data_IF_850163382805
#
_entry.id   IF_850163382805
#
_cell.length_a   1.000
_cell.length_b   1.000
_cell.length_c   1.000
_cell.angle_alpha   90.00
_cell.angle_beta   90.00
_cell.angle_gamma   90.00
#
_symmetry.space_group_name_H-M   'P 1'
#
loop_
_entity.id
_entity.type
_entity.pdbx_description
1 polymer ?
#
# COMPACT_ATOMS: atom_id res chain seq x y z
N UNK A 1 0.31 -22.12 22.43
CA UNK A 1 0.96 -21.02 22.26
C UNK A 1 -0.35 -20.81 21.07
N UNK A 2 -0.22 -19.39 20.62
CA UNK A 2 -1.43 -18.87 19.76
C UNK A 2 -0.50 -19.27 18.19
N UNK A 3 -0.95 -19.57 17.21
CA UNK A 3 -0.57 -19.98 15.81
C UNK A 3 -1.06 -18.85 14.78
N UNK A 4 -0.47 -17.71 14.29
CA UNK A 4 -0.82 -16.46 13.57
C UNK A 4 -0.53 -17.44 12.48
N UNK A 5 -1.12 -16.82 10.97
CA UNK A 5 -1.19 -17.42 9.99
C UNK A 5 0.07 -17.40 9.40
N UNK A 6 0.33 -18.50 8.96
CA UNK A 6 1.77 -19.13 8.15
C UNK A 6 2.12 -17.43 7.26
N UNK A 7 3.07 -17.07 7.23
CA UNK A 7 3.87 -16.24 6.04
C UNK A 7 3.85 -16.63 4.66
N UNK A 8 3.24 -16.54 3.74
CA UNK A 8 2.74 -16.65 2.45
C UNK A 8 4.16 -17.10 1.97
N UNK A 9 3.59 -18.75 0.95
CA UNK A 9 5.37 -19.51 0.67
C UNK A 9 5.72 -19.94 2.29
N UNK A 10 5.00 -20.01 3.12
CA UNK A 10 5.86 -20.61 4.66
C UNK A 10 6.42 -20.23 5.15
N UNK A 11 7.10 -19.09 4.74
CA UNK A 11 8.41 -18.41 5.89
C UNK A 11 8.65 -16.94 5.29
N UNK A 12 9.01 -16.48 6.33
CA UNK A 12 9.33 -14.88 5.68
C UNK A 12 10.77 -14.65 4.94
N UNK A 13 10.76 -14.02 4.39
CA UNK A 13 12.06 -13.88 3.33
C UNK A 13 12.43 -12.77 3.42
N UNK A 14 13.18 -12.60 4.41
CA UNK A 14 14.19 -11.26 4.49
C UNK A 14 15.55 -10.79 3.29
N UNK A 15 15.38 -10.28 2.96
CA UNK A 15 16.63 -9.09 2.39
C UNK A 15 17.28 -7.90 2.19
N UNK A 16 16.98 -7.35 3.91
CA UNK A 16 17.70 -6.27 4.58
C UNK A 16 18.75 -6.72 5.19
N UNK A 17 19.59 -6.45 4.74
CA UNK A 17 20.94 -6.72 5.85
C UNK A 17 21.24 -5.60 6.86
N UNK A 18 22.15 -6.22 7.89
CA UNK A 18 22.34 -5.41 8.99
C UNK A 18 23.72 -5.69 9.51
N UNK A 19 24.46 -5.08 10.57
CA UNK A 19 25.49 -4.90 10.97
C UNK A 19 26.84 -5.06 9.78
N UNK A 20 27.70 -6.22 9.86
CA UNK A 20 29.23 -5.93 9.21
C UNK A 20 28.79 -6.15 7.52
N UNK A 21 27.73 -7.41 7.99
CA UNK A 21 27.14 -7.64 6.32
C UNK A 21 26.68 -6.37 5.23
N UNK A 22 25.78 -5.38 5.96
CA UNK A 22 25.51 -4.68 5.77
C UNK A 22 26.20 -3.40 5.06
N UNK A 23 27.49 -3.31 5.96
CA UNK A 23 28.93 -2.51 6.02
C UNK A 23 29.88 -2.95 4.78
N UNK A 24 30.34 -4.14 4.28
CA UNK A 24 30.88 -4.45 3.17
C UNK A 24 30.13 -4.87 2.04
N UNK A 25 28.75 -5.24 2.02
CA UNK A 25 28.00 -4.99 0.99
C UNK A 25 28.02 -3.64 0.40
N UNK A 26 28.07 -2.86 1.31
CA UNK A 26 27.79 -1.19 0.80
C UNK A 26 28.95 -0.60 0.29
N UNK A 27 30.26 -1.17 0.76
CA UNK A 27 31.44 -0.92 0.33
C UNK A 27 31.67 -1.58 -1.54
N UNK A 28 31.50 -2.49 -1.44
CA UNK A 28 31.19 -3.55 -2.56
C UNK A 28 30.07 -2.52 -3.77
N UNK A 29 29.28 -2.58 -3.37
CA UNK A 29 27.93 -1.90 -4.05
C UNK A 29 28.43 -0.57 -5.13
N UNK A 30 29.25 0.37 -3.93
CA UNK A 30 30.19 1.57 -4.49
C UNK A 30 30.54 1.73 -5.79
N UNK A 31 30.84 0.57 -6.45
CA UNK A 31 31.79 0.66 -7.32
C UNK A 31 31.62 -0.36 -8.49
N UNK A 32 30.14 -0.92 -8.14
CA UNK A 32 29.28 -1.38 -9.19
C UNK A 32 28.44 -0.49 -10.28
N UNK A 33 27.97 -1.00 -11.56
CA UNK A 33 27.39 -0.27 -12.22
C UNK A 33 26.28 0.26 -11.38
N UNK A 34 25.41 1.58 -11.54
CA UNK A 34 24.63 1.94 -10.83
C UNK A 34 23.02 1.58 -11.62
N UNK A 35 21.98 0.94 -11.13
CA UNK A 35 20.70 0.91 -11.69
C UNK A 35 19.74 2.18 -11.08
N UNK A 36 19.27 3.11 -11.18
CA UNK A 36 18.42 3.96 -10.72
C UNK A 36 16.83 3.56 -11.12
N UNK A 37 16.04 3.31 -9.90
CA UNK A 37 15.16 2.95 -9.73
C UNK A 37 14.04 4.24 -9.59
N UNK A 38 13.19 3.46 -10.20
CA UNK A 38 11.74 4.77 -9.71
C UNK A 38 11.50 4.45 -8.28
N UNK A 39 10.84 5.35 -7.67
CA UNK A 39 9.83 5.37 -6.75
C UNK A 39 9.00 3.88 -6.55
N UNK A 40 8.81 3.63 -7.64
CA UNK A 40 7.76 2.04 -7.02
C UNK A 40 8.72 1.18 -6.66
N UNK A 41 9.82 1.07 -7.66
CA UNK A 41 11.06 -0.29 -7.62
C UNK A 41 11.58 0.00 -6.41
N UNK A 42 11.97 1.22 -6.06
CA UNK A 42 12.19 1.30 -4.46
C UNK A 42 11.84 1.03 -3.57
N UNK A 43 9.94 1.40 -3.67
CA UNK A 43 9.21 0.87 -2.45
C UNK A 43 9.18 -0.91 -2.67
N UNK A 44 8.91 -1.43 -3.76
CA UNK A 44 8.92 -2.82 -3.77
C UNK A 44 10.24 -3.03 -3.41
N UNK A 45 11.53 -2.94 -3.33
CA UNK A 45 13.01 -3.28 -2.62
C UNK A 45 12.56 -3.38 -1.34
N UNK A 46 11.75 -2.06 -0.78
CA UNK A 46 12.09 -2.22 0.58
C UNK A 46 11.10 -3.35 1.34
N UNK A 47 9.75 -3.17 0.61
CA UNK A 47 8.76 -4.80 1.00
C UNK A 47 9.38 -6.15 0.70
N UNK A 48 10.44 -6.13 0.08
CA UNK A 48 11.36 -7.28 -0.48
C UNK A 48 11.77 -7.50 0.49
N UNK A 49 13.16 -6.57 1.06
CA UNK A 49 13.79 -6.27 2.12
C UNK A 49 13.66 -6.65 3.35
N UNK A 50 12.26 -6.48 3.96
CA UNK A 50 11.46 -6.42 5.19
C UNK A 50 10.86 -7.44 5.52
N UNK A 51 10.28 -8.69 4.09
CA UNK A 51 9.87 -9.94 3.89
C UNK A 51 8.30 -9.53 3.73
N UNK A 52 7.80 -8.37 3.89
CA UNK A 52 6.38 -7.93 3.79
C UNK A 52 6.16 -8.48 2.55
N UNK A 53 6.77 -8.73 1.21
CA UNK A 53 6.38 -9.27 -0.03
C UNK A 53 7.14 -10.94 0.03
N UNK A 54 7.35 -11.53 1.02
CA UNK A 54 7.45 -13.19 1.05
C UNK A 54 6.28 -13.43 -0.12
N UNK A 55 6.38 -14.60 -0.57
CA UNK A 55 8.18 -15.51 -0.87
C UNK A 55 9.01 -15.22 -1.63
N UNK A 56 8.79 -13.96 -2.02
CA UNK A 56 9.97 -12.73 -3.02
C UNK A 56 11.33 -12.55 -2.03
N UNK A 57 12.37 -12.81 -2.71
CA UNK A 57 13.94 -12.77 -2.77
C UNK A 57 14.30 -11.57 -3.99
N UNK A 58 13.93 -11.57 -4.15
CA UNK A 58 14.40 -10.66 -5.50
C UNK A 58 13.57 -9.85 -7.11
N UNK A 59 13.65 -9.22 -8.22
CA UNK A 59 12.95 -8.96 -8.77
C UNK A 59 12.62 -10.47 -9.64
N UNK A 60 10.98 -10.37 -10.41
CA UNK A 60 11.01 -11.20 -11.08
C UNK A 60 11.35 -11.51 -12.59
N UNK A 61 11.65 -12.78 -12.93
CA UNK A 61 11.96 -13.06 -14.08
C UNK A 61 10.60 -12.88 -14.82
N UNK A 62 11.14 -13.22 -16.17
CA UNK A 62 10.00 -13.26 -17.46
C UNK A 62 9.30 -14.40 -17.55
N UNK A 63 9.27 -15.77 -16.88
CA UNK A 63 8.43 -16.68 -16.53
C UNK A 63 7.33 -16.92 -15.88
N UNK A 64 7.86 -15.58 -14.30
CA UNK A 64 7.01 -15.29 -13.37
C UNK A 64 6.30 -14.05 -13.49
N UNK A 65 6.99 -13.23 -14.47
CA UNK A 65 6.02 -11.97 -14.83
C UNK A 65 4.65 -12.38 -15.50
N UNK A 66 5.11 -13.66 -16.66
CA UNK A 66 3.95 -14.17 -17.83
C UNK A 66 3.06 -14.32 -16.72
N UNK A 67 3.09 -15.79 -16.05
CA UNK A 67 2.48 -16.78 -14.82
C UNK A 67 1.64 -15.86 -13.99
N UNK A 68 2.10 -14.89 -13.48
CA UNK A 68 1.71 -13.74 -12.25
C UNK A 68 0.04 -13.13 -13.35
N UNK A 69 0.80 -12.71 -15.03
CA UNK A 69 -0.25 -11.70 -15.64
C UNK A 69 -1.43 -12.98 -15.92
N UNK A 70 -1.00 -14.14 -16.26
CA UNK A 70 -2.02 -15.07 -16.75
C UNK A 70 -2.59 -15.21 -15.47
N UNK A 71 -2.27 -16.41 -14.52
CA UNK A 71 -2.88 -16.93 -13.85
C UNK A 71 -2.55 -16.61 -12.13
N UNK A 72 -2.16 -15.63 -11.57
CA UNK A 72 -2.18 -15.16 -10.19
C UNK A 72 -1.14 -16.21 -9.59
N UNK A 73 -0.15 -16.60 -10.11
CA UNK A 73 0.78 -17.58 -9.41
C UNK A 73 2.27 -17.24 -10.09
N UNK A 74 3.43 -17.61 -9.47
CA UNK A 74 4.88 -17.47 -9.76
C UNK A 74 4.88 -18.88 -10.57
N UNK A 75 5.89 -19.10 -11.57
CA UNK A 75 6.28 -20.14 -12.17
C UNK A 75 6.38 -20.98 -11.56
N UNK A 76 6.76 -20.81 -9.74
CA UNK A 76 6.86 -22.28 -8.85
C UNK A 76 5.74 -22.86 -8.13
N UNK A 77 4.66 -21.99 -9.10
CA UNK A 77 3.42 -22.55 -8.85
C UNK A 77 2.70 -21.51 -7.82
N UNK A 78 3.46 -20.34 -6.18
CA UNK A 78 3.39 -19.97 -5.34
C UNK A 78 2.46 -19.15 -5.89
N UNK A 79 1.23 -18.49 -5.42
CA UNK A 79 0.04 -17.61 -5.64
C UNK A 79 0.99 -16.22 -5.85
N UNK A 80 0.40 -15.80 -6.65
CA UNK A 80 1.07 -13.86 -6.68
C UNK A 80 0.16 -13.43 -7.12
N UNK A 81 -0.20 -11.80 -7.41
CA UNK A 81 -1.53 -11.12 -8.00
C UNK A 81 -0.91 -10.50 -8.67
N UNK A 82 0.07 -9.43 -8.65
CA UNK A 82 0.73 -8.68 -9.40
C UNK A 82 2.29 -8.51 -9.36
N UNK A 83 2.80 -8.37 -10.80
CA UNK A 83 4.28 -8.50 -10.82
C UNK A 83 5.30 -7.16 -10.60
N UNK A 84 5.89 -7.79 -9.73
CA UNK A 84 7.01 -6.86 -9.14
C UNK A 84 8.40 -6.86 -9.72
N UNK A 85 8.36 -5.89 -10.85
CA UNK A 85 9.94 -6.04 -11.73
C UNK A 85 10.74 -4.80 -11.69
N UNK A 86 11.99 -4.87 -11.89
CA UNK A 86 12.25 -3.47 -12.07
C UNK A 86 13.20 -3.47 -13.87
N UNK A 87 12.64 -2.05 -14.51
CA UNK A 87 12.74 -2.13 -15.35
C UNK A 87 14.41 -1.01 -15.62
N UNK A 88 14.66 -1.04 -16.96
CA UNK A 88 16.01 -0.42 -17.39
C UNK A 88 15.36 0.00 -18.46
N UNK A 89 15.96 0.98 -18.98
CA UNK A 89 16.36 1.93 -20.34
C UNK A 89 17.12 0.96 -21.23
N UNK A 90 17.02 1.14 -22.60
CA UNK A 90 17.49 0.84 -23.48
C UNK A 90 19.42 1.14 -23.22
N UNK A 91 19.52 2.47 -22.86
CA UNK A 91 21.09 3.10 -22.97
C UNK A 91 21.33 1.89 -21.74
N UNK A 92 21.18 1.84 -20.53
CA UNK A 92 21.07 1.48 -19.22
C UNK A 92 21.64 -0.34 -19.70
N UNK A 93 20.16 -1.46 -20.55
CA UNK A 93 20.74 -2.23 -20.71
C UNK A 93 21.82 -2.74 -21.93
N UNK A 94 22.39 -1.60 -22.44
CA UNK A 94 23.48 -1.45 -23.65
C UNK A 94 24.57 -2.21 -22.87
N UNK A 95 25.29 -1.48 -21.48
CA UNK A 95 25.99 -1.77 -21.02
C UNK A 95 26.30 -2.72 -19.82
N UNK A 96 24.58 -3.69 -19.89
CA UNK A 96 24.65 -5.31 -18.63
C UNK A 96 24.36 -6.28 -19.55
N UNK A 97 24.93 -7.28 -18.68
CA UNK A 97 24.58 -8.48 -19.30
C UNK A 97 24.13 -9.51 -17.92
N UNK A 98 23.93 -11.10 -18.39
CA UNK A 98 23.52 -11.60 -17.51
C UNK A 98 24.17 -11.77 -16.34
N UNK A 99 24.60 -12.37 -15.44
CA UNK A 99 25.35 -12.37 -14.45
C UNK A 99 26.36 -11.67 -13.55
N UNK A 100 26.00 -10.48 -14.15
CA UNK A 100 27.04 -9.06 -13.63
C UNK A 100 25.96 -8.78 -12.82
N UNK A 101 26.92 -7.80 -11.40
CA UNK A 101 26.19 -7.54 -10.17
C UNK A 101 25.91 -5.71 -10.36
N UNK A 102 24.86 -5.11 -9.82
CA UNK A 102 24.58 -3.98 -9.97
C UNK A 102 23.96 -3.19 -8.62
N UNK A 103 24.35 -2.38 -8.40
CA UNK A 103 23.94 -1.16 -7.34
C UNK A 103 22.38 -0.60 -7.53
N UNK A 104 21.65 -0.74 -6.93
CA UNK A 104 20.55 -0.35 -6.84
C UNK A 104 20.36 0.90 -5.90
N UNK A 105 20.03 2.31 -6.98
CA UNK A 105 20.19 3.25 -6.31
C UNK A 105 18.67 3.94 -6.27
N UNK A 106 17.89 4.99 -5.83
CA UNK A 106 16.66 5.33 -5.56
C UNK A 106 17.22 6.35 -5.89
N UNK A 107 15.58 6.62 -7.50
CA UNK A 107 16.27 7.37 -8.30
C UNK A 107 15.96 9.25 -7.54
N UNK A 108 15.02 9.05 -6.80
CA UNK A 108 14.28 10.47 -6.41
C UNK A 108 15.49 11.12 -5.82
N UNK A 109 16.03 10.28 -4.34
CA UNK A 109 17.40 10.64 -3.60
C UNK A 109 18.61 10.68 -3.71
N UNK A 110 18.62 9.70 -4.66
CA UNK A 110 20.38 9.15 -4.93
C UNK A 110 20.81 8.22 -3.90
N UNK A 111 19.90 7.81 -2.47
CA UNK A 111 20.34 6.68 -2.13
C UNK A 111 21.08 5.09 -2.33
N UNK A 112 21.67 5.02 -2.15
CA UNK A 112 22.04 3.35 -2.16
C UNK A 112 21.28 2.70 -1.26
N UNK A 113 20.33 1.89 -2.36
CA UNK A 113 19.14 0.95 -1.32
C UNK A 113 19.55 -0.05 -1.48
N UNK A 114 20.77 -1.36 -2.28
CA UNK A 114 20.55 -2.44 -2.65
C UNK A 114 21.67 -3.13 -3.56
N UNK A 115 21.68 -4.57 -3.57
CA UNK A 115 22.34 -4.72 -5.17
C UNK A 115 21.60 -5.66 -5.59
N UNK A 116 21.92 -6.21 -6.60
CA UNK A 116 21.78 -7.27 -7.20
C UNK A 116 22.51 -8.06 -8.07
N UNK A 117 22.58 -9.46 -8.48
CA UNK A 117 23.24 -10.05 -9.47
C UNK A 117 22.08 -10.25 -10.79
N UNK A 118 22.40 -9.58 -11.59
CA UNK A 118 21.39 -10.06 -12.71
C UNK A 118 21.11 -11.35 -13.58
N UNK A 119 20.28 -11.72 -13.05
CA UNK A 119 19.89 -13.73 -13.57
C UNK A 119 19.21 -13.63 -14.80
N UNK A 120 18.61 -12.55 -15.14
CA UNK A 120 17.31 -12.58 -16.90
C UNK A 120 17.80 -11.29 -17.00
N UNK A 121 17.41 -10.73 -18.07
CA UNK A 121 17.41 -9.67 -18.81
C UNK A 121 16.30 -9.89 -20.01
N UNK A 122 15.28 -9.15 -19.46
CA UNK A 122 14.13 -9.90 -20.70
C UNK A 122 13.20 -8.53 -20.99
N UNK A 123 12.64 -8.36 -22.48
CA UNK A 123 11.19 -7.42 -22.71
C UNK A 123 10.30 -7.88 -22.32
N UNK A 124 8.82 -6.94 -21.90
CA UNK A 124 7.26 -6.98 -21.58
C UNK A 124 6.56 -6.82 -22.56
N UNK A 125 5.83 -7.18 -22.65
CA UNK A 125 4.14 -6.92 -23.44
C UNK A 125 3.66 -6.18 -22.36
N UNK A 126 4.38 -4.62 -22.52
CA UNK A 126 3.79 -3.82 -21.37
C UNK A 126 1.84 -3.51 -21.11
N UNK A 127 1.33 -3.56 -22.33
CA UNK A 127 -0.06 -3.62 -23.50
C UNK A 127 -1.06 -4.79 -22.12
N UNK A 128 -0.17 -5.79 -22.62
CA UNK A 128 -0.56 -7.10 -22.14
C UNK A 128 -0.49 -7.06 -20.72
N UNK A 129 0.29 -6.66 -19.62
CA UNK A 129 0.48 -6.10 -18.42
C UNK A 129 -0.72 -5.56 -17.85
N UNK A 130 -0.73 -4.46 -18.74
CA UNK A 130 -2.01 -3.64 -18.53
C UNK A 130 -3.53 -4.18 -18.33
N UNK A 131 -3.51 -4.63 -19.20
CA UNK A 131 -4.74 -5.72 -19.72
C UNK A 131 -4.98 -6.47 -18.48
N UNK A 132 -4.25 -7.36 -18.09
CA UNK A 132 -4.24 -8.08 -16.72
C UNK A 132 -4.54 -7.72 -15.62
N UNK A 133 -3.41 -6.63 -14.93
CA UNK A 133 -3.62 -6.41 -13.57
C UNK A 133 -4.85 -5.22 -13.73
N UNK A 134 -4.98 -4.63 -15.01
CA UNK A 134 -5.89 -3.08 -14.64
C UNK A 134 -7.10 -3.51 -15.06
N UNK A 135 -7.54 -4.27 -16.19
CA UNK A 135 -8.55 -4.83 -16.44
C UNK A 135 -8.66 -3.72 -17.96
N UNK A 136 -7.46 -2.89 -18.00
CA UNK A 136 -7.97 -1.59 -18.82
C UNK A 136 -6.60 -1.14 -19.49
N UNK A 137 -6.05 -0.74 -20.31
CA UNK A 137 -4.95 -0.23 -21.23
C UNK A 137 -5.15 1.49 -20.84
N UNK A 138 -5.79 2.33 -20.68
CA UNK A 138 -5.65 3.43 -20.51
C UNK A 138 -4.82 4.15 -19.75
N UNK A 139 -4.14 5.26 -20.41
CA UNK A 139 -3.17 5.67 -19.79
C UNK A 139 -3.09 6.76 -18.86
N UNK A 140 -4.55 7.67 -18.35
CA UNK A 140 -5.37 7.61 -17.23
C UNK A 140 -5.32 7.38 -16.28
N UNK A 141 -5.06 6.20 -16.53
CA UNK A 141 -5.10 5.05 -15.32
C UNK A 141 -3.78 5.10 -14.08
N UNK A 142 -3.85 5.84 -13.12
CA UNK A 142 -2.30 5.59 -12.86
C UNK A 142 -1.38 4.77 -12.34
N UNK A 143 -2.07 3.55 -12.50
CA UNK A 143 -1.01 2.06 -12.96
C UNK A 143 -0.59 2.14 -14.12
N UNK A 144 -1.96 2.40 -14.71
CA UNK A 144 -1.44 2.07 -16.54
C UNK A 144 -0.36 3.11 -16.80
N UNK A 145 -0.34 4.08 -16.73
CA UNK A 145 0.72 5.23 -16.71
C UNK A 145 1.80 5.11 -16.49
N UNK A 146 2.38 4.22 -15.43
CA UNK A 146 3.09 3.92 -14.99
C UNK A 146 4.03 2.48 -15.55
N UNK A 147 3.16 1.97 -15.88
CA UNK A 147 3.65 0.27 -16.26
C UNK A 147 3.99 0.87 -17.80
N UNK A 148 3.40 1.97 -18.50
CA UNK A 148 3.76 2.25 -19.51
C UNK A 148 4.89 3.25 -20.26
N UNK A 149 5.33 3.48 -19.42
CA UNK A 149 6.36 4.46 -18.88
C UNK A 149 7.33 3.77 -18.07
N UNK A 150 7.41 2.33 -18.50
CA UNK A 150 8.63 1.80 -17.69
C UNK A 150 9.93 2.02 -18.84
N UNK A 151 11.01 1.10 -17.96
CA UNK A 151 12.37 0.72 -19.20
C UNK A 151 11.74 -0.04 -20.66
N UNK A 152 12.55 -0.06 -21.59
CA UNK A 152 12.56 -1.00 -22.83
C UNK A 152 12.77 -2.79 -22.30
N UNK A 153 13.71 -2.48 -20.91
CA UNK A 153 14.11 -3.85 -20.31
C UNK A 153 13.46 -4.03 -18.99
N UNK A 154 13.56 -5.30 -18.45
CA UNK A 154 13.46 -5.33 -17.09
C UNK A 154 14.80 -6.63 -16.56
N UNK A 155 15.22 -6.44 -15.94
CA UNK A 155 16.52 -7.37 -15.03
C UNK A 155 15.32 -8.14 -14.04
N UNK A 156 16.13 -9.33 -13.66
CA UNK A 156 15.80 -10.09 -12.84
C UNK A 156 16.50 -10.22 -11.88
N UNK A 157 16.61 -11.08 -10.79
CA UNK A 157 17.49 -11.38 -9.65
C UNK A 157 17.10 -11.54 -8.22
N UNK A 158 18.00 -12.28 -7.43
CA UNK A 158 18.21 -12.20 -6.05
C UNK A 158 18.63 -10.57 -5.61
N UNK A 159 17.86 -10.27 -4.95
CA UNK A 159 18.40 -8.53 -4.27
C UNK A 159 19.06 -8.49 -3.25
N UNK A 160 20.42 -8.10 -2.61
CA UNK A 160 20.33 -7.19 -0.94
C UNK A 160 20.05 -5.90 -1.02
N UNK A 161 19.65 -5.73 0.56
CA UNK A 161 18.48 -4.23 0.26
C UNK A 161 19.40 -3.94 1.29
N UNK A 162 20.04 -2.70 1.43
CA UNK A 162 20.68 -1.96 2.40
C UNK A 162 20.12 -0.65 2.95
N UNK A 163 18.62 -0.13 2.32
CA UNK A 163 18.13 0.85 3.03
C UNK A 163 16.47 0.66 3.11
N UNK A 164 16.49 1.09 4.08
CA UNK A 164 14.81 1.29 4.22
C UNK A 164 14.22 2.72 4.12
N UNK A 165 15.33 3.65 3.10
CA UNK A 165 14.89 5.08 3.28
C UNK A 165 15.27 5.47 4.99
N UNK A 166 14.48 7.11 4.88
CA UNK A 166 14.23 8.14 6.35
C UNK A 166 12.50 7.06 6.81
N UNK A 167 12.45 6.18 6.33
CA UNK A 167 10.59 5.70 7.09
C UNK A 167 11.11 5.32 8.69
N UNK A 168 12.01 4.73 8.94
CA UNK A 168 12.30 3.96 10.30
C UNK A 168 12.30 4.88 11.12
N UNK A 169 13.06 6.45 10.87
CA UNK A 169 13.51 7.63 11.43
C UNK A 169 12.00 8.69 10.82
N UNK A 170 10.96 9.07 10.47
CA UNK A 170 10.35 9.62 10.27
C UNK A 170 9.11 9.24 10.53
N UNK A 171 8.93 8.15 10.52
CA UNK A 171 7.82 7.19 12.02
C UNK A 171 7.78 6.16 13.07
N UNK A 172 8.85 6.89 13.55
CA UNK A 172 9.28 6.25 15.16
C UNK A 172 8.10 5.39 15.71
N UNK A 173 8.32 4.24 16.27
CA UNK A 173 7.59 3.25 16.80
C UNK A 173 5.85 3.01 16.03
N UNK A 174 5.88 3.53 15.12
CA UNK A 174 5.02 3.57 13.75
C UNK A 174 5.21 2.90 12.57
N UNK A 175 6.20 2.67 12.36
CA UNK A 175 6.79 1.75 11.23
C UNK A 175 7.59 0.21 11.83
N UNK A 176 6.33 -0.43 10.94
CA UNK A 176 7.34 -2.04 11.41
C UNK A 176 7.36 -3.18 10.17
N UNK A 177 8.32 -3.77 10.36
CA UNK A 177 8.23 -4.74 9.37
C UNK A 177 7.73 -6.42 9.97
N UNK A 178 7.40 -7.25 9.12
CA UNK A 178 6.50 -8.19 9.51
C UNK A 178 6.64 -9.12 11.02
N UNK A 179 8.00 -9.15 11.08
CA UNK A 179 8.27 -10.17 12.50
C UNK A 179 7.96 -9.19 13.41
N UNK A 180 7.63 -7.74 13.28
CA UNK A 180 7.68 -6.83 14.65
C UNK A 180 6.18 -7.24 14.82
N UNK A 181 5.62 -6.80 14.20
CA UNK A 181 3.85 -7.24 13.85
C UNK A 181 3.71 -8.49 14.92
N UNK A 182 3.90 -9.18 13.77
CA UNK A 182 3.86 -10.88 14.20
C UNK A 182 4.31 -11.40 16.07
N UNK A 183 5.48 -10.53 16.26
CA UNK A 183 5.64 -10.57 18.10
C UNK A 183 4.75 -10.02 18.51
N UNK A 184 4.69 -8.80 18.09
CA UNK A 184 3.20 -7.65 19.30
C UNK A 184 1.89 -8.78 19.07
N UNK A 185 1.37 -9.67 17.94
CA UNK A 185 0.19 -10.50 18.37
C UNK A 185 0.63 -11.25 18.85
N UNK A 186 1.62 -12.01 19.05
CA UNK A 186 2.09 -13.35 20.31
C UNK A 186 1.90 -13.00 21.48
N UNK A 187 2.86 -11.96 22.05
CA UNK A 187 2.86 -11.17 22.99
C UNK A 187 1.42 -10.79 23.42
N UNK A 188 0.55 -10.42 22.48
CA UNK A 188 -1.15 -10.25 23.02
C UNK A 188 -2.08 -11.53 23.02
N UNK A 189 -1.46 -12.51 22.48
CA UNK A 189 -2.04 -13.86 22.57
C UNK A 189 -3.57 -13.84 21.64
N UNK A 190 -3.15 -12.76 20.52
CA UNK A 190 -3.90 -12.76 19.43
C UNK A 190 -4.34 -14.14 18.22
N UNK A 191 -5.17 -14.60 18.66
CA UNK A 191 -5.91 -15.71 17.74
C UNK A 191 -5.98 -14.73 15.97
N UNK A 192 -6.83 -14.06 16.38
CA UNK A 192 -7.64 -13.54 14.91
C UNK A 192 -7.72 -12.11 14.79
N UNK A 193 -6.59 -11.74 14.17
CA UNK A 193 -6.40 -10.09 13.37
C UNK A 193 -6.85 -9.96 12.58
N UNK A 194 -7.67 -9.01 12.15
CA UNK A 194 -8.35 -8.13 11.28
C UNK A 194 -7.10 -6.76 10.63
N UNK A 195 -6.99 -7.18 9.99
CA UNK A 195 -6.03 -5.96 8.81
C UNK A 195 -7.50 -4.48 8.01
N UNK A 196 -7.09 -3.53 8.46
CA UNK A 196 -7.38 -2.42 7.77
C UNK A 196 -6.30 -1.94 7.07
N UNK A 197 -6.35 -1.39 5.69
CA UNK A 197 -5.40 -0.73 4.88
C UNK A 197 -6.46 0.88 4.70
N UNK A 198 -5.54 1.43 4.90
CA UNK A 198 -5.69 3.03 4.78
C UNK A 198 -4.29 4.06 4.00
N UNK A 199 -4.93 4.29 3.15
CA UNK A 199 -4.56 5.62 2.33
C UNK A 199 -5.22 7.02 2.56
N UNK A 200 -6.01 6.73 3.39
CA UNK A 200 -6.52 8.31 3.55
C UNK A 200 -7.03 8.40 4.88
N UNK A 201 -7.28 9.82 5.48
CA UNK A 201 -7.96 9.89 6.75
C UNK A 201 -9.14 9.13 6.96
N UNK A 202 -9.02 8.63 8.84
CA UNK A 202 -9.65 7.76 9.06
C UNK A 202 -11.50 8.50 9.53
N UNK A 203 -12.36 8.47 9.06
CA UNK A 203 -13.75 9.23 9.35
C UNK A 203 -14.49 7.84 9.52
N UNK A 204 -15.92 8.71 10.13
CA UNK A 204 -17.05 7.45 10.74
C UNK A 204 -16.92 6.34 10.08
N UNK A 205 -17.21 6.42 8.86
CA UNK A 205 -16.96 5.03 7.58
C UNK A 205 -16.34 4.13 8.22
N UNK A 206 -14.63 4.70 7.93
CA UNK A 206 -13.71 3.92 8.44
C UNK A 206 -13.88 3.00 10.15
N UNK A 207 -14.11 3.99 11.18
CA UNK A 207 -14.66 3.85 12.30
C UNK A 207 -15.75 2.98 12.32
N UNK A 208 -16.65 2.80 11.73
CA UNK A 208 -17.50 2.31 11.78
C UNK A 208 -17.30 0.45 11.18
N UNK A 209 -16.30 0.29 10.18
CA UNK A 209 -15.75 -0.99 9.25
C UNK A 209 -14.51 -1.59 10.68
N UNK A 210 -13.99 -0.68 10.96
CA UNK A 210 -12.86 -1.35 12.23
C UNK A 210 -13.55 -1.35 13.18
N UNK A 211 -14.77 -1.08 14.05
CA UNK A 211 -15.27 -1.77 15.35
C UNK A 211 -16.24 -2.93 14.88
N UNK A 212 -16.69 -3.17 13.64
CA UNK A 212 -17.69 -4.17 13.03
C UNK A 212 -16.28 -5.45 13.48
N UNK A 213 -15.19 -5.21 12.95
CA UNK A 213 -13.89 -6.02 12.70
C UNK A 213 -13.66 -6.67 14.11
N UNK A 214 -13.11 -5.65 15.02
CA UNK A 214 -12.58 -5.81 15.95
C UNK A 214 -13.70 -6.70 17.02
N UNK A 215 -15.23 -6.59 16.76
CA UNK A 215 -16.42 -7.54 17.73
C UNK A 215 -15.98 -9.04 17.08
N UNK A 216 -15.85 -9.24 16.19
CA UNK A 216 -15.34 -10.78 15.33
C UNK A 216 -13.70 -11.09 15.14
N UNK A 217 -12.99 -10.04 16.03
CA UNK A 217 -11.68 -10.64 15.83
C UNK A 217 -11.04 -10.16 17.57
N UNK A 218 -9.86 -10.89 17.54
CA UNK A 218 -8.90 -10.46 18.84
C UNK A 218 -8.18 -9.53 18.91
N UNK A 219 -7.85 -8.93 18.01
CA UNK A 219 -7.59 -7.90 17.51
C UNK A 219 -7.56 -6.85 16.24
N UNK A 220 -7.41 -5.46 16.41
CA UNK A 220 -7.59 -4.51 15.16
C UNK A 220 -6.03 -4.04 14.60
N UNK A 221 -5.43 -4.64 13.47
CA UNK A 221 -4.33 -3.71 12.97
C UNK A 221 -4.67 -3.29 11.57
N UNK A 222 -4.01 -1.81 12.23
CA UNK A 222 -4.43 -0.49 11.72
C UNK A 222 -3.36 -0.36 10.76
N UNK A 223 -3.15 -0.40 9.24
CA UNK A 223 -1.98 -0.73 8.43
C UNK A 223 -2.17 0.57 7.46
N UNK A 224 -1.27 1.83 7.68
CA UNK A 224 -0.97 2.82 7.03
C UNK A 224 -0.49 3.24 5.80
N UNK A 225 -0.42 3.61 4.60
CA UNK A 225 0.01 3.85 3.30
C UNK A 225 0.81 4.80 3.68
N UNK A 226 2.17 5.05 3.91
CA UNK A 226 2.94 6.22 3.86
C UNK A 226 4.27 6.47 2.81
N UNK A 227 4.11 5.45 1.63
CA UNK A 227 4.83 5.25 0.59
C UNK A 227 4.54 6.62 -0.36
N UNK A 228 4.95 7.08 -1.49
CA UNK A 228 5.00 7.68 -2.89
C UNK A 228 3.26 7.71 -2.79
N UNK A 229 2.75 8.60 -3.08
CA UNK A 229 1.32 9.14 -3.47
C UNK A 229 1.06 9.27 -4.65
N UNK A 230 -0.29 9.60 -5.78
CA UNK A 230 -0.49 10.29 -6.69
C UNK A 230 -0.40 12.02 -6.11
N UNK A 231 -0.36 12.78 -6.82
CA UNK A 231 -0.62 14.35 -6.40
C UNK A 231 -1.80 14.95 -6.02
N UNK A 232 -2.02 15.48 -5.23
CA UNK A 232 -3.29 16.01 -4.11
C UNK A 232 -3.15 14.85 -3.21
N UNK A 233 -3.11 14.09 -3.06
CA UNK A 233 -3.18 13.34 -1.49
C UNK A 233 -2.68 14.11 -0.20
N UNK A 234 -3.28 14.06 1.03
CA UNK A 234 -3.27 14.48 1.99
C UNK A 234 -1.66 13.43 2.41
N UNK A 235 -0.59 14.44 2.85
CA UNK A 235 0.59 13.76 3.11
C UNK A 235 0.52 12.66 3.96
N UNK A 236 1.34 12.02 4.34
CA UNK A 236 1.26 11.00 5.50
C UNK A 236 1.22 11.22 6.87
N UNK A 237 2.13 11.76 7.24
CA UNK A 237 2.11 12.79 8.83
C UNK A 237 0.62 12.87 8.98
N UNK A 238 -0.07 14.08 8.15
CA UNK A 238 -1.37 14.99 8.28
C UNK A 238 -2.60 12.94 8.89
N UNK A 239 -2.11 12.40 7.62
CA UNK A 239 -3.30 10.64 7.84
C UNK A 239 -2.83 10.47 9.13
N UNK A 240 -2.02 9.96 8.99
CA UNK A 240 -1.50 10.01 10.06
C UNK A 240 -2.17 10.27 11.32
N UNK A 241 -1.96 11.33 12.07
CA UNK A 241 -2.38 11.85 12.99
C UNK A 241 -4.09 12.23 13.05
N UNK A 242 -4.34 12.29 11.68
CA UNK A 242 -5.93 12.00 11.66
C UNK A 242 -6.49 10.66 12.11
N UNK A 243 -5.58 9.32 11.54
CA UNK A 243 -6.41 8.09 12.34
C UNK A 243 -5.54 7.93 13.86
N UNK A 244 -4.45 8.60 13.95
CA UNK A 244 -3.98 8.41 15.73
C UNK A 244 -4.89 9.38 16.41
N UNK A 245 -5.34 10.26 15.92
CA UNK A 245 -6.55 10.71 17.04
C UNK A 245 -8.03 10.07 17.03
N UNK A 246 -8.28 9.29 16.28
CA UNK A 246 -9.01 8.68 16.14
C UNK A 246 -9.09 7.17 17.26
N UNK A 247 -8.06 6.36 16.91
CA UNK A 247 -7.45 5.24 17.40
C UNK A 247 -7.47 5.84 18.84
N UNK A 248 -6.99 6.90 19.58
CA UNK A 248 -6.41 7.27 21.26
C UNK A 248 -7.59 7.57 21.87
N UNK A 249 -8.98 8.12 21.09
CA UNK A 249 -10.75 8.64 21.99
C UNK A 249 -11.43 7.37 21.58
N UNK A 250 -10.89 6.50 20.79
CA UNK A 250 -12.49 5.96 20.19
C UNK A 250 -12.22 4.36 20.02
N UNK A 251 -10.87 3.88 20.68
CA UNK A 251 -10.60 2.42 20.70
C UNK A 251 -9.72 2.38 21.75
N UNK A 252 -10.62 0.88 22.08
CA UNK A 252 -9.63 0.08 23.30
C UNK A 252 -7.78 -0.02 22.88
N UNK A 253 -7.04 0.86 23.71
CA UNK A 253 -5.50 0.76 23.28
C UNK A 253 -5.03 -0.94 23.04
N UNK A 254 -5.37 -1.67 24.05
CA UNK A 254 -4.77 -3.02 24.41
C UNK A 254 -5.68 -4.33 23.10
N UNK A 255 -6.39 -3.51 22.15
CA UNK A 255 -7.25 -4.38 21.04
C UNK A 255 -7.09 -4.30 20.09
N UNK A 256 -6.37 -2.66 19.87
CA UNK A 256 -5.51 -2.30 18.29
C UNK A 256 -3.75 -2.18 18.61
N UNK A 257 -3.78 -2.29 17.16
CA UNK A 257 -2.31 -2.09 16.71
C UNK A 257 -2.19 -1.21 15.42
N UNK A 258 -1.64 -0.02 15.74
CA UNK A 258 -1.72 1.06 14.93
C UNK A 258 -0.29 0.68 14.18
N UNK A 259 0.88 0.57 12.60
CA UNK A 259 1.11 0.87 11.90
C UNK A 259 1.36 1.40 10.53
N UNK A 260 2.74 1.65 10.21
CA UNK A 260 2.73 2.36 8.64
C UNK A 260 3.99 1.48 7.93
N UNK A 261 3.34 1.19 6.74
CA UNK A 261 3.79 1.05 5.47
C UNK A 261 4.87 1.80 3.89
N UNK A 262 5.70 1.30 3.58
CA UNK A 262 6.60 2.47 2.64
C UNK A 262 6.24 2.16 0.97
N UNK A 263 5.07 1.39 0.92
CA UNK A 263 4.73 0.81 -0.16
C UNK A 263 4.24 1.84 -1.41
N UNK A 264 4.31 2.32 -2.60
CA UNK A 264 3.60 3.05 -3.61
C UNK A 264 2.74 2.15 -4.26
N UNK A 265 1.12 2.69 -4.21
CA UNK A 265 0.01 2.20 -4.99
C UNK A 265 -0.09 2.01 -6.28
N UNK A 266 -0.63 1.24 -6.94
CA UNK A 266 -0.64 0.66 -8.43
C UNK A 266 -2.02 1.31 -8.58
N UNK A 267 -2.89 1.45 -7.98
CA UNK A 267 -4.94 1.39 -7.76
C UNK A 267 -5.19 0.29 -8.54
N UNK A 268 -4.29 -0.64 -8.23
CA UNK A 268 -5.12 -1.73 -9.46
C UNK A 268 -6.28 -2.62 -8.93
N UNK A 269 -7.13 -1.72 -8.19
CA UNK A 269 -8.44 -1.96 -7.40
C UNK A 269 -8.13 -3.86 -6.94
N UNK A 270 -8.92 -4.90 -7.20
CA UNK A 270 -9.19 -5.90 -7.59
C UNK A 270 -7.98 -6.63 -7.22
N UNK A 271 -7.05 -6.64 -8.48
CA UNK A 271 -5.88 -7.49 -7.67
C UNK A 271 -4.49 -6.72 -6.90
N UNK A 272 -5.18 -5.54 -6.64
CA UNK A 272 -4.07 -4.81 -5.44
C UNK A 272 -4.67 -5.43 -4.60
N UNK A 273 -6.49 -5.76 -4.01
CA UNK A 273 -7.00 -6.13 -2.48
C UNK A 273 -6.39 -7.46 -2.43
N UNK A 274 -5.57 -7.97 -3.57
CA UNK A 274 -4.94 -9.54 -3.49
C UNK A 274 -3.80 -9.51 -2.95
N UNK A 275 -3.07 -8.52 -3.78
CA UNK A 275 -1.64 -8.22 -3.16
C UNK A 275 -1.84 -7.57 -1.53
N UNK A 276 -2.44 -6.71 -1.55
CA UNK A 276 -2.66 -6.54 -0.30
C UNK A 276 -2.73 -7.55 0.83
N UNK A 277 -4.10 -8.70 0.53
CA UNK A 277 -3.92 -9.45 1.39
C UNK A 277 -2.96 -10.02 1.72
N UNK A 278 -2.18 -10.58 0.76
CA UNK A 278 -0.66 -11.30 0.97
C UNK A 278 0.32 -10.75 1.74
N UNK A 279 0.30 -8.88 1.87
CA UNK A 279 1.39 -8.94 2.34
C UNK A 279 1.13 -8.73 3.71
N UNK A 280 -0.09 -8.67 4.33
CA UNK A 280 -1.08 -9.02 5.32
C UNK A 280 -1.23 -10.04 6.02
N UNK A 281 -1.05 -10.85 5.37
CA UNK A 281 -1.04 -12.60 6.04
C UNK A 281 0.81 -12.27 6.41
N UNK A 282 2.15 -11.91 5.39
CA UNK A 282 3.20 -11.50 6.10
C UNK A 282 3.28 -10.58 7.09
N UNK A 283 2.26 -9.81 7.33
CA UNK A 283 2.60 -9.23 8.77
C UNK A 283 1.80 -10.01 9.81
N UNK A 284 1.20 -11.13 9.56
CA UNK A 284 0.05 -12.05 11.11
C UNK A 284 -0.78 -11.57 10.63
N UNK A 285 -1.76 -10.88 9.76
CA UNK A 285 -3.16 -10.91 9.94
C UNK A 285 -3.44 -11.85 9.18
N UNK A 286 -4.84 -12.40 10.31
CA UNK A 286 -5.50 -13.06 9.45
C UNK A 286 -6.87 -13.23 8.71
N UNK A 287 -7.23 -11.74 8.82
CA UNK A 287 -8.68 -11.56 8.16
C UNK A 287 -8.11 -10.07 7.36
N UNK A 288 -8.58 -10.14 6.38
CA UNK A 288 -8.40 -8.89 5.38
C UNK A 288 -9.56 -7.84 5.37
N UNK A 289 -9.64 -6.54 6.13
CA UNK A 289 -10.74 -6.01 5.49
C UNK A 289 -10.91 -5.36 4.53
N UNK A 290 -11.75 -6.05 3.25
CA UNK A 290 -12.60 -5.30 2.39
C UNK A 290 -13.75 -4.50 2.35
N UNK A 291 -13.52 -3.27 2.02
CA UNK A 291 -14.90 -2.37 1.40
C UNK A 291 -14.87 -2.45 0.23
N UNK A 292 -15.73 -1.40 -0.07
CA UNK A 292 -16.42 -0.60 -1.03
C UNK A 292 -15.21 0.07 -1.94
N UNK A 293 -14.72 -0.17 -3.00
CA UNK A 293 -14.20 0.42 -4.47
C UNK A 293 -12.52 0.36 -3.26
N UNK A 294 -11.98 -1.01 -2.95
CA UNK A 294 -11.39 -1.09 -1.89
C UNK A 294 -9.53 -1.45 -3.46
N UNK A 295 -8.89 -0.19 -3.06
CA UNK A 295 -7.81 -0.13 -3.80
C UNK A 295 -8.10 0.41 -5.23
N UNK A 296 -9.23 0.98 -5.68
CA UNK A 296 -9.98 1.59 -6.99
C UNK A 296 -9.88 3.03 -7.01
N UNK A 297 -9.63 3.39 -8.50
CA UNK A 297 -9.44 4.99 -8.91
C UNK A 297 -10.56 5.25 -9.72
N UNK A 298 -11.38 6.51 -9.51
CA UNK A 298 -12.40 7.03 -10.67
C UNK A 298 -13.54 6.09 -10.35
N UNK A 299 -13.56 6.20 -11.76
CA UNK A 299 -14.91 4.47 -12.21
C UNK A 299 -14.35 3.48 -12.61
N UNK A 300 -13.13 3.06 -12.97
CA UNK A 300 -12.33 2.03 -13.44
C UNK A 300 -12.83 0.37 -13.39
N UNK A 301 -13.41 0.34 -11.74
CA UNK A 301 -13.87 -0.72 -11.09
C UNK A 301 -15.15 -0.75 -10.26
N UNK A 302 -15.95 -2.18 -10.73
CA UNK A 302 -17.48 -1.64 -9.87
C UNK A 302 -16.62 -1.63 -8.45
N UNK A 303 -17.64 -1.04 -7.36
CA UNK A 303 -17.66 -0.56 -6.13
C UNK A 303 -17.55 -1.81 -5.02
N UNK A 304 -17.62 -3.85 -5.38
CA UNK A 304 -17.57 -4.91 -4.98
C UNK A 304 -16.55 -5.57 -5.79
N UNK A 305 -15.82 -5.29 -6.95
CA UNK A 305 -15.27 -5.99 -7.75
C UNK A 305 -13.80 -6.38 -6.53
N UNK A 306 -13.16 -5.98 -5.89
CA UNK A 306 -12.07 -6.11 -4.66
C UNK A 306 -12.44 -7.13 -3.89
N UNK A 307 -13.83 -7.51 -3.73
CA UNK A 307 -14.78 -8.63 -2.86
C UNK A 307 -15.26 -9.54 -3.41
N UNK A 308 -15.79 -9.65 -5.45
CA UNK A 308 -15.70 -10.61 -5.38
C UNK A 308 -14.51 -11.49 -6.29
N UNK A 309 -13.28 -10.72 -6.38
CA UNK A 309 -11.81 -10.98 -7.25
C UNK A 309 -11.69 -12.20 -6.09
N UNK A 310 -11.75 -12.51 -4.73
CA UNK A 310 -11.54 -13.32 -3.49
C UNK A 310 -12.01 -15.03 -4.22
N UNK A 311 -12.89 -14.80 -4.84
CA UNK A 311 -14.13 -15.98 -5.48
C UNK A 311 -13.33 -16.73 -6.61
N UNK A 312 -12.89 -16.08 -7.18
CA UNK A 312 -12.09 -15.91 -8.47
C UNK A 312 -10.51 -17.00 -8.52
N UNK A 313 -9.79 -16.84 -7.50
CA UNK A 313 -8.81 -17.25 -7.04
C UNK A 313 -9.00 -18.70 -6.80
N UNK A 314 -7.77 -19.68 -6.01
CA UNK A 314 -8.22 -21.02 -6.13
C UNK A 314 -8.01 -20.59 -4.38
N UNK A 315 -9.17 -21.62 -3.46
CA UNK A 315 -9.64 -21.65 -1.95
C UNK A 315 -8.08 -21.50 -1.44
N UNK A 316 -7.02 -22.26 -1.52
CA UNK A 316 -5.74 -22.22 -0.89
C UNK A 316 -4.90 -21.50 -1.00
N UNK A 317 -4.92 -20.61 -2.06
CA UNK A 317 -4.35 -19.37 -2.79
C UNK A 317 -4.01 -18.48 -1.60
N UNK A 318 -4.79 -18.66 -0.33
CA UNK A 318 -4.13 -17.58 0.59
C UNK A 318 -4.84 -17.86 2.24
N UNK A 319 -4.10 -18.11 2.85
CA UNK A 319 -4.09 -18.38 4.01
C UNK A 319 -5.03 -17.14 5.67
N UNK A 320 -5.07 -15.92 4.60
CA UNK A 320 -5.86 -14.88 4.91
C UNK A 320 -7.00 -15.27 4.28
N UNK A 321 -8.20 -14.63 4.88
CA UNK A 321 -9.55 -14.87 4.90
C UNK A 321 -9.87 -13.08 4.81
N UNK A 322 -10.92 -12.55 3.75
CA UNK A 322 -11.50 -12.05 3.65
C UNK A 322 -12.56 -11.77 4.68
N UNK A 323 -12.65 -10.55 5.14
CA UNK A 323 -13.47 -9.90 5.82
C UNK A 323 -14.28 -8.42 5.03
N UNK A 324 -15.35 -9.10 4.09
CA UNK A 324 -15.87 -8.25 3.33
C UNK A 324 -16.89 -7.08 3.76
N UNK A 325 -16.81 -6.07 3.84
CA UNK A 325 -18.04 -4.98 4.11
C UNK A 325 -18.26 -4.53 3.52
N UNK A 326 -19.52 -4.20 3.44
CA UNK A 326 -20.77 -3.28 2.40
C UNK A 326 -20.28 -2.06 2.45
N UNK A 327 -21.35 -0.86 1.76
CA UNK A 327 -20.89 0.54 1.35
C UNK A 327 -21.84 0.84 2.92
N UNK A 328 -20.85 1.21 3.75
CA UNK A 328 -21.58 1.86 5.10
C UNK A 328 -21.49 4.00 4.65
N UNK A 329 -22.56 4.39 5.46
CA UNK A 329 -22.87 5.70 5.08
C UNK A 329 -23.99 6.15 7.22
N UNK A 330 -23.65 7.38 7.25
CA UNK A 330 -24.12 7.46 8.38
C UNK A 330 -25.58 8.01 7.91
N UNK A 331 -27.00 7.29 8.63
CA UNK A 331 -28.29 7.62 8.44
C UNK A 331 -29.37 7.96 9.38
N UNK A 332 -29.75 9.32 9.12
CA UNK A 332 -30.16 10.50 9.91
C UNK A 332 -31.71 9.58 10.69
N UNK A 333 -32.19 9.07 10.06
CA UNK A 333 -33.50 7.95 10.75
C UNK A 333 -33.07 6.88 11.52
N UNK A 334 -31.85 6.43 11.36
CA UNK A 334 -31.18 5.18 11.85
C UNK A 334 -30.31 6.07 12.97
N UNK A 335 -29.85 7.12 13.05
CA UNK A 335 -29.46 7.88 13.96
C UNK A 335 -27.97 7.25 14.15
N UNK A 336 -27.00 7.07 13.19
CA UNK A 336 -26.09 6.15 13.32
C UNK A 336 -25.42 5.55 12.26
N UNK A 337 -24.18 5.15 12.25
CA UNK A 337 -23.67 4.74 10.98
C UNK A 337 -24.32 3.16 10.59
N UNK A 338 -24.19 3.17 9.28
CA UNK A 338 -25.38 1.81 8.87
C UNK A 338 -24.82 1.41 7.69
N UNK A 339 -24.75 -0.09 6.77
CA UNK A 339 -25.05 -0.08 5.39
C UNK A 339 -26.40 -0.61 4.79
N UNK A 340 -25.63 -0.99 3.40
CA UNK A 340 -26.98 -0.88 2.92
C UNK A 340 -27.39 -2.74 3.19
N UNK A 341 -26.59 -3.32 3.82
CA UNK A 341 -27.41 -4.51 4.09
C UNK A 341 -27.90 -4.55 5.91
N UNK A 342 -28.12 -3.45 6.71
CA UNK A 342 -28.45 -2.98 7.76
C UNK A 342 -29.15 -1.55 8.25
N UNK A 343 -29.69 -0.95 7.07
CA UNK A 343 -30.62 0.12 6.98
C UNK A 343 -31.92 -0.22 5.90
N UNK A 344 -32.69 -0.11 5.90
CA UNK A 344 -34.23 -0.23 4.57
C UNK A 344 -34.10 1.35 4.45
N UNK A 345 -34.06 2.32 4.80
CA UNK A 345 -34.11 3.90 4.28
C UNK A 345 -33.16 4.27 3.11
N UNK A 346 -34.22 5.24 2.23
CA UNK A 346 -33.67 5.96 1.04
C UNK A 346 -32.34 6.30 0.84
N UNK A 347 -31.69 6.98 -0.23
CA UNK A 347 -30.65 7.64 -0.05
C UNK A 347 -30.52 8.76 0.34
N UNK A 348 -32.11 9.46 0.68
CA UNK A 348 -32.38 10.61 0.77
C UNK A 348 -31.97 10.79 2.56
N UNK A 349 -31.93 10.23 3.39
CA UNK A 349 -31.82 9.72 4.76
C UNK A 349 -30.23 9.22 5.04
N UNK A 350 -29.38 9.48 3.66
CA UNK A 350 -27.73 8.85 3.81
C UNK A 350 -27.22 9.93 3.47
N UNK A 351 -26.14 10.21 4.54
CA UNK A 351 -24.76 11.19 4.31
C UNK A 351 -23.45 9.99 3.50
N UNK A 352 -23.95 10.37 2.23
CA UNK A 352 -22.74 9.91 1.37
C UNK A 352 -21.98 11.13 0.67
N UNK A 353 -20.74 11.41 1.59
CA UNK A 353 -19.57 12.75 0.94
C UNK A 353 -18.78 11.81 0.19
N UNK A 354 -18.01 12.03 -1.05
CA UNK A 354 -17.00 12.04 -1.94
C UNK A 354 -16.11 12.64 -1.46
N UNK A 355 -14.50 12.19 -1.86
CA UNK A 355 -13.59 12.71 -1.26
C UNK A 355 -13.21 14.02 -1.98
N UNK A 356 -13.95 14.35 -2.83
CA UNK A 356 -13.68 15.82 -3.97
C UNK A 356 -14.40 16.42 -3.61
N UNK A 357 -15.91 16.24 -2.97
CA UNK A 357 -16.59 17.11 -2.35
C UNK A 357 -16.27 17.35 -1.00
N UNK A 358 -15.62 16.56 -0.12
CA UNK A 358 -14.99 17.02 1.30
C UNK A 358 -13.79 18.15 1.14
N UNK A 359 -12.86 18.00 -0.22
CA UNK A 359 -11.48 18.05 -0.39
C UNK A 359 -11.95 19.78 -0.80
N UNK A 360 -13.41 19.74 -1.64
CA UNK A 360 -13.88 21.31 -1.72
C UNK A 360 -14.48 22.26 -0.36
N UNK A 361 -15.17 21.26 0.48
CA UNK A 361 -15.64 21.90 1.21
C UNK A 361 -14.66 22.08 2.72
N UNK A 362 -13.49 21.49 3.27
CA UNK A 362 -12.46 21.78 3.18
C UNK A 362 -11.35 23.00 3.16
N UNK A 363 -11.36 23.02 1.70
CA UNK A 363 -10.22 24.00 1.12
C UNK A 363 -11.39 25.17 0.75
N UNK A 364 -12.57 25.39 0.73
CA UNK A 364 -13.48 26.67 1.39
C UNK A 364 -14.35 27.16 2.70
N UNK A 365 -13.46 26.26 3.31
CA UNK A 365 -13.50 26.58 5.33
C UNK A 365 -15.26 26.70 5.26
N UNK A 366 -15.62 25.82 4.34
CA UNK A 366 -16.90 25.27 4.82
C UNK A 366 -17.27 24.25 5.95
N UNK A 367 -18.71 24.39 6.77
CA UNK A 367 -18.70 23.06 7.59
C UNK A 367 -18.68 21.65 7.34
N UNK A 368 -18.14 20.68 6.98
CA UNK A 368 -17.99 19.34 7.07
C UNK A 368 -19.14 18.67 8.53
N UNK A 369 -20.64 17.64 8.12
CA UNK A 369 -20.64 17.50 9.22
C UNK A 369 -20.27 16.50 10.06
N UNK A 370 -20.51 16.97 11.37
CA UNK A 370 -19.61 15.86 12.34
C UNK A 370 -20.47 14.15 12.34
N UNK A 371 -21.42 13.94 11.42
CA UNK A 371 -21.63 12.82 10.85
C UNK A 371 -21.19 11.79 10.64
N UNK A 372 -20.19 12.95 9.49
CA UNK A 372 -18.84 12.14 8.53
C UNK A 372 -17.90 12.12 8.91
N UNK A 373 -17.42 12.92 10.05
CA UNK A 373 -16.12 12.71 10.51
C UNK A 373 -16.17 13.12 11.53
N UNK A 374 -15.08 12.76 12.40
CA UNK A 374 -14.88 13.46 14.01
C UNK A 374 -14.05 14.64 14.25
N UNK A 375 -14.74 15.63 14.99
CA UNK A 375 -14.50 17.21 14.87
C UNK A 375 -13.17 17.20 15.32
N UNK A 376 -12.19 15.80 16.35
CA UNK A 376 -11.16 16.09 16.36
C UNK A 376 -10.28 15.85 14.94
N UNK A 377 -10.67 14.78 14.15
CA UNK A 377 -9.98 15.19 12.44
C UNK A 377 -10.62 16.20 11.69
N UNK A 378 -11.34 16.56 11.48
CA UNK A 378 -12.10 17.48 10.86
C UNK A 378 -11.07 19.08 11.30
N UNK A 379 -10.52 19.02 12.85
CA UNK A 379 -9.89 20.25 13.02
C UNK A 379 -8.32 20.24 12.40
N UNK A 380 -7.41 18.81 12.37
CA UNK A 380 -6.11 18.51 12.19
C UNK A 380 -6.45 18.55 10.37
N UNK A 381 -7.42 18.67 9.77
CA UNK A 381 -7.93 18.60 8.53
C UNK A 381 -7.86 20.32 7.83
N UNK A 382 -8.61 20.78 8.40
CA UNK A 382 -9.00 22.42 8.50
C UNK A 382 -7.59 22.76 8.22
N UNK A 383 -6.86 22.65 9.91
CA UNK A 383 -5.27 23.33 10.05
C UNK A 383 -4.39 22.74 8.67
N UNK A 384 -4.46 21.73 8.19
CA UNK A 384 -4.12 21.30 6.84
C UNK A 384 -4.16 22.35 5.70
N UNK A 385 -5.61 22.27 5.17
CA UNK A 385 -6.09 22.96 4.20
C UNK A 385 -5.97 24.28 4.68
N UNK A 386 -5.96 24.92 5.42
CA UNK A 386 -5.84 26.44 5.62
C UNK A 386 -4.01 26.83 5.67
N UNK A 387 -3.05 26.12 5.89
CA UNK A 387 -1.77 26.00 5.60
C UNK A 387 -1.55 26.26 4.09
N UNK A 388 -2.25 25.34 3.20
CA UNK A 388 -1.81 25.37 1.90
C UNK A 388 -2.35 26.44 1.34
N UNK A 389 -3.96 27.27 1.65
CA UNK A 389 -4.33 28.07 0.74
C UNK A 389 -3.68 29.46 1.06
N UNK A 390 -2.10 29.68 2.52
CA UNK A 390 -1.46 30.42 3.14
C UNK A 390 -0.22 30.32 1.46
N UNK A 391 0.47 29.06 2.24
CA UNK A 391 1.46 29.27 0.89
C UNK A 391 1.28 29.04 -0.58
N UNK A 392 0.22 28.84 -1.07
CA UNK A 392 -0.23 29.11 -2.45
C UNK A 392 -0.76 30.81 -2.64
N UNK A 393 -1.10 31.46 -1.87
CA UNK A 393 -1.15 33.21 -1.53
C UNK A 393 0.25 33.64 -1.60
N UNK A 394 1.02 33.14 -0.52
CA UNK A 394 2.64 33.55 -0.72
C UNK A 394 2.94 33.34 -2.14
N UNK A 395 2.92 32.25 -2.77
CA UNK A 395 3.47 32.44 -3.90
C UNK A 395 3.00 33.20 -5.24
N UNK A 396 1.60 33.09 -5.12
CA UNK A 396 1.15 33.99 -5.78
C UNK A 396 1.75 35.60 -5.87
N UNK A 397 1.97 35.96 -4.53
CA UNK A 397 2.09 37.19 -3.77
C UNK A 397 3.80 37.38 -4.78
N UNK A 398 4.38 36.74 -4.26
CA UNK A 398 6.08 36.95 -5.00
C UNK A 398 5.96 36.55 -6.43
N UNK A 399 5.01 36.03 -7.13
CA UNK A 399 4.97 35.76 -8.40
C UNK A 399 4.63 37.14 -9.36
N UNK A 400 4.04 38.02 -8.31
CA UNK A 400 3.19 39.51 -8.54
C UNK A 400 4.41 40.62 -8.13
N UNK A 401 5.18 40.02 -7.37
CA UNK A 401 6.69 41.27 -7.03
C UNK A 401 7.27 41.37 -7.82
N UNK A 402 7.81 40.73 -8.71
CA UNK A 402 8.84 40.37 -9.81
C UNK A 402 9.03 41.44 -10.57
N UNK A 403 9.36 42.44 -9.87
CA UNK A 403 9.99 44.16 -10.06
C UNK A 403 11.74 43.94 -11.19
#
# INVERSE_FOLDING_TARGET
MASLVPPHGGKLIKRLLEGEELVEAKKKARELPKVLMTSRETSDLIMIGMGAFSPLDGFMGSKDWRSVCEQYKMANGIFWPIPITLSISKDEASGLKEGDEVALVDGDSGELMGSMRIEEKYTIDKRYECKQIFRIDDPKHPGVAKVMAQGEFNIAGQVEVFSELDYPHRFPGLYARPQQTRAIFQQRGWQTIAALQLRNPMHRSHEYIAKIALEVSDGLFVHQLVGKLKEGDIPAEVRVRCVQVVIDNYFPKERVVTKVYPMEMRYAGPREALLHAVFRQNYGASHMIIGRDHAGVGDYYGAFDAQKIFHEIPEDALAIKILPIDWTFYCYRCKGMASFKTCPHDREDHLILSGTLLRKMLTKGEPVPQEFSRPEVLDILREYYSNLKRKAGVKLHHNATGN
#
